data_IF_291801311489
#
_entry.id   IF_291801311489
#
_cell.length_a   1.000
_cell.length_b   1.000
_cell.length_c   1.000
_cell.angle_alpha   90.00
_cell.angle_beta   90.00
_cell.angle_gamma   90.00
#
_symmetry.space_group_name_H-M   'P 1'
#
loop_
_entity.id
_entity.type
_entity.pdbx_description
1 polymer ?
#
# COMPACT_ATOMS: atom_id res chain seq x y z
N UNK A 1 -22.66 1.04 10.70
CA UNK A 1 -21.42 1.27 9.38
C UNK A 1 -20.59 -0.29 9.05
N UNK A 2 -19.69 -0.78 8.01
CA UNK A 2 -19.11 -1.80 7.69
C UNK A 2 -17.60 -1.07 8.23
N UNK A 3 -17.15 -0.03 7.75
CA UNK A 3 -16.34 0.80 8.04
C UNK A 3 -16.09 1.02 9.68
N UNK A 4 -17.15 1.07 10.57
CA UNK A 4 -17.21 1.43 11.68
C UNK A 4 -16.41 0.08 12.92
N UNK A 5 -16.56 -1.20 12.51
CA UNK A 5 -16.49 -2.64 12.41
C UNK A 5 -14.95 -2.52 12.69
N UNK A 6 -14.45 -2.10 11.03
CA UNK A 6 -13.18 -2.80 10.92
C UNK A 6 -11.97 -1.51 11.70
N UNK A 7 -12.37 -0.33 11.91
CA UNK A 7 -11.92 0.75 12.59
C UNK A 7 -12.09 0.27 13.65
N UNK A 8 -12.64 -0.79 14.48
CA UNK A 8 -12.66 -1.14 15.76
C UNK A 8 -11.88 -2.06 16.01
N UNK A 9 -12.44 -2.93 15.31
CA UNK A 9 -10.94 -3.79 15.21
C UNK A 9 -9.70 -3.65 15.01
N UNK A 10 -8.96 -2.39 14.32
CA UNK A 10 -7.76 -1.96 13.95
C UNK A 10 -7.23 -1.56 14.83
N UNK A 11 -8.21 -0.89 15.97
CA UNK A 11 -7.99 0.62 17.21
C UNK A 11 -6.05 0.67 17.80
N UNK A 12 -5.46 -0.65 17.87
CA UNK A 12 -4.44 -1.30 18.57
C UNK A 12 -2.96 -0.81 17.41
N UNK A 13 -3.70 -0.96 16.25
CA UNK A 13 -2.14 -0.35 15.61
C UNK A 13 -2.19 0.97 14.70
N UNK A 14 -0.65 1.19 15.30
CA UNK A 14 -0.25 2.36 15.61
C UNK A 14 -0.44 3.56 14.00
N UNK A 15 -0.56 2.36 12.70
CA UNK A 15 -0.41 2.60 11.35
C UNK A 15 -1.73 3.20 10.83
N UNK A 16 -3.01 2.85 11.68
CA UNK A 16 -4.08 2.35 11.23
C UNK A 16 -4.63 4.19 11.87
N UNK A 17 -5.75 5.00 11.13
CA UNK A 17 -6.34 5.73 11.65
C UNK A 17 -7.32 5.37 12.90
N UNK A 18 -6.89 5.99 14.54
CA UNK A 18 -8.11 5.43 15.45
C UNK A 18 -9.45 6.22 15.17
N UNK A 19 -10.42 5.22 15.15
CA UNK A 19 -11.87 6.04 15.44
C UNK A 19 -11.62 6.15 16.98
N UNK A 20 -12.28 7.00 17.37
CA UNK A 20 -12.63 7.95 18.60
C UNK A 20 -14.23 7.70 18.79
N UNK A 21 -15.10 7.72 18.10
CA UNK A 21 -16.37 7.74 18.12
C UNK A 21 -17.41 7.38 17.19
N UNK A 22 -18.57 7.33 17.31
CA UNK A 22 -19.35 7.11 16.27
C UNK A 22 -20.71 7.55 16.81
N UNK A 23 -21.19 8.39 16.50
CA UNK A 23 -22.62 8.96 16.90
C UNK A 23 -23.98 8.62 15.52
N UNK A 24 -24.89 8.13 15.50
CA UNK A 24 -25.68 8.01 14.89
C UNK A 24 -26.38 9.25 14.77
N UNK A 25 -27.21 9.96 13.25
CA UNK A 25 -28.38 10.92 13.05
C UNK A 25 -27.35 12.51 13.54
N UNK A 26 -25.97 12.37 13.72
CA UNK A 26 -25.33 13.41 13.91
C UNK A 26 -24.08 14.07 12.77
N UNK A 27 -24.57 15.37 12.54
CA UNK A 27 -25.13 16.01 12.73
C UNK A 27 -26.47 16.27 12.72
N UNK A 28 -27.29 15.68 11.85
CA UNK A 28 -28.83 15.51 11.59
C UNK A 28 -29.07 14.42 11.38
N UNK A 29 -30.46 13.98 11.46
CA UNK A 29 -31.05 12.72 10.93
C UNK A 29 -30.79 11.97 9.79
N UNK A 30 -30.06 12.40 9.01
CA UNK A 30 -30.26 11.93 7.99
C UNK A 30 -28.41 11.28 7.66
N UNK A 31 -27.59 11.59 8.52
CA UNK A 31 -25.94 10.92 8.86
C UNK A 31 -25.79 10.67 10.09
N UNK A 32 -24.70 9.59 9.43
CA UNK A 32 -24.03 9.23 10.73
C UNK A 32 -23.03 10.08 11.15
N UNK A 33 -22.34 10.30 12.37
CA UNK A 33 -20.90 11.01 12.58
C UNK A 33 -20.42 10.16 12.46
N UNK A 34 -18.68 9.88 12.19
CA UNK A 34 -17.74 9.42 12.55
C UNK A 34 -16.54 10.06 12.84
N UNK A 35 -16.00 10.55 14.12
CA UNK A 35 -15.02 10.59 14.77
C UNK A 35 -14.06 10.30 14.81
N UNK A 36 -12.68 10.99 14.60
CA UNK A 36 -11.58 9.58 14.16
C UNK A 36 -10.39 11.06 14.69
N UNK A 37 -9.58 10.14 14.69
CA UNK A 37 -7.98 11.15 15.25
C UNK A 37 -7.54 12.05 13.84
N UNK A 38 -7.14 13.36 14.92
CA UNK A 38 -6.97 14.26 14.08
C UNK A 38 -5.28 14.20 13.50
N UNK A 39 -5.69 14.29 11.81
CA UNK A 39 -4.32 13.97 11.29
C UNK A 39 -2.94 15.31 10.49
N UNK A 40 -3.00 16.58 11.66
CA UNK A 40 -2.65 17.49 10.98
C UNK A 40 -1.39 17.90 9.79
N UNK A 41 -0.74 17.25 9.22
CA UNK A 41 -0.69 17.63 8.16
C UNK A 41 -0.88 17.09 6.70
N UNK A 42 -2.23 16.71 6.56
CA UNK A 42 -3.08 16.53 5.62
C UNK A 42 -2.58 15.02 5.22
N UNK A 43 -2.78 14.63 4.14
CA UNK A 43 -2.83 13.44 3.14
C UNK A 43 -1.41 13.29 2.34
N UNK A 44 -1.15 12.07 1.88
CA UNK A 44 0.33 11.56 0.68
C UNK A 44 -0.07 12.25 -0.37
N UNK A 45 -0.83 12.61 -0.59
CA UNK A 45 -1.36 12.90 -2.23
C UNK A 45 -0.69 14.34 -2.05
N UNK A 46 -1.22 15.31 -1.16
CA UNK A 46 -1.14 16.75 -1.18
C UNK A 46 0.71 16.99 -0.54
N UNK A 47 0.68 15.99 0.27
CA UNK A 47 2.78 16.35 0.68
C UNK A 47 3.01 15.89 -0.72
N UNK A 48 2.90 15.01 -1.72
CA UNK A 48 3.93 14.95 -2.89
C UNK A 48 3.39 16.64 -3.81
N UNK A 49 2.41 16.67 -4.21
CA UNK A 49 1.83 17.70 -5.19
C UNK A 49 2.96 19.19 -4.81
N UNK A 50 2.46 19.48 -3.14
CA UNK A 50 3.57 19.99 -2.82
C UNK A 50 4.81 20.26 -2.40
N UNK A 51 5.74 19.22 -2.58
CA UNK A 51 6.91 19.41 -2.73
C UNK A 51 7.32 18.91 -4.25
N UNK A 52 6.72 18.79 -5.32
CA UNK A 52 6.66 18.63 -6.65
C UNK A 52 6.09 20.02 -7.52
N UNK A 53 5.44 20.95 -7.05
CA UNK A 53 5.06 22.39 -6.88
C UNK A 53 6.35 23.39 -6.40
N UNK A 54 6.68 22.80 -5.58
CA UNK A 54 7.95 23.53 -5.31
C UNK A 54 9.33 23.39 -5.97
N UNK A 55 9.38 22.37 -6.56
CA UNK A 55 10.60 21.77 -7.09
C UNK A 55 11.59 21.33 -6.44
N UNK A 56 10.97 20.42 -4.98
CA UNK A 56 11.92 19.97 -3.86
C UNK A 56 12.15 18.02 -4.23
N UNK A 57 12.95 17.83 -4.25
CA UNK A 57 13.27 16.97 -4.38
C UNK A 57 12.46 15.41 -3.41
N UNK A 58 12.03 14.19 -3.87
CA UNK A 58 11.22 13.17 -3.21
C UNK A 58 12.74 12.47 -2.96
N UNK A 59 13.44 12.25 -1.63
CA UNK A 59 14.06 11.40 -1.59
C UNK A 59 13.94 9.95 -1.55
N UNK A 60 14.44 8.87 -1.75
CA UNK A 60 14.63 7.30 -1.86
C UNK A 60 13.96 7.33 -0.37
N UNK A 61 14.91 7.64 0.87
CA UNK A 61 14.72 7.43 2.00
C UNK A 61 13.37 7.76 2.75
N UNK A 62 12.58 9.05 1.78
CA UNK A 62 11.51 9.22 2.05
C UNK A 62 10.36 8.36 1.64
N UNK A 63 10.56 7.52 0.40
CA UNK A 63 9.97 6.51 -0.28
C UNK A 63 10.00 4.97 0.66
N UNK A 64 11.06 4.84 1.13
CA UNK A 64 11.35 3.58 2.15
C UNK A 64 11.05 3.82 3.61
N UNK A 65 10.79 5.22 4.19
CA UNK A 65 9.98 5.67 5.25
C UNK A 65 8.65 5.10 4.69
N UNK A 66 7.82 5.75 3.58
CA UNK A 66 6.47 5.38 3.24
C UNK A 66 6.06 3.99 3.40
N UNK A 67 6.99 3.22 2.20
CA UNK A 67 6.98 2.00 2.17
C UNK A 67 6.74 1.38 2.97
N UNK A 68 7.65 1.56 4.31
CA UNK A 68 7.79 0.43 5.68
C UNK A 68 6.90 0.98 6.20
N UNK A 69 6.07 1.61 6.60
CA UNK A 69 4.52 1.76 8.00
C UNK A 69 3.54 1.75 6.63
N UNK A 70 3.65 2.08 5.56
CA UNK A 70 2.49 1.05 5.01
C UNK A 70 2.50 -0.50 4.62
N UNK A 71 3.42 -1.17 5.04
CA UNK A 71 4.01 -2.14 4.97
C UNK A 71 3.63 -3.08 6.62
N UNK A 72 3.78 -2.32 7.46
CA UNK A 72 3.36 -2.15 9.25
C UNK A 72 1.82 -2.24 9.13
N UNK A 73 1.10 -1.56 8.49
CA UNK A 73 -0.29 -1.60 8.18
C UNK A 73 -0.75 -2.95 7.79
N UNK A 74 -0.30 -2.69 6.86
CA UNK A 74 -0.43 -4.02 5.96
C UNK A 74 -0.29 -5.57 6.75
N UNK A 75 0.39 -5.62 7.50
CA UNK A 75 0.93 -6.58 8.33
C UNK A 75 0.22 -7.03 9.07
N UNK A 76 -0.49 -5.97 9.84
CA UNK A 76 -1.66 -5.63 10.44
C UNK A 76 -3.05 -6.53 10.12
N UNK A 77 -3.16 -5.51 9.18
CA UNK A 77 -4.76 -6.23 8.47
C UNK A 77 -4.47 -7.92 7.96
N UNK A 78 -3.80 -7.66 7.23
CA UNK A 78 -3.87 -9.49 6.99
C UNK A 78 -3.20 -10.66 7.84
N UNK A 79 -2.64 -9.98 9.01
CA UNK A 79 -1.96 -11.08 9.79
C UNK A 79 -1.80 -11.32 11.35
N UNK A 80 -2.39 -10.00 11.54
CA UNK A 80 -2.63 -9.29 12.43
C UNK A 80 -1.58 -9.25 13.69
N UNK A 81 -0.23 -9.06 12.77
CA UNK A 81 1.14 -8.43 13.28
C UNK A 81 1.11 -7.35 14.16
N UNK A 82 1.38 -7.33 15.39
CA UNK A 82 1.31 -6.35 16.39
C UNK A 82 -0.05 -6.19 17.55
N UNK A 83 -0.89 -7.35 17.08
CA UNK A 83 -2.32 -6.79 17.69
C UNK A 83 -2.30 -7.59 19.06
N UNK A 84 -1.57 -8.77 19.21
CA UNK A 84 -1.06 -9.05 20.22
C UNK A 84 -2.63 -10.37 20.63
N UNK A 85 -3.09 -10.82 20.09
CA UNK A 85 -4.58 -11.56 19.04
C UNK A 85 -3.07 -12.91 18.70
N UNK A 86 -4.03 -14.42 18.64
CA UNK A 86 -3.63 -15.15 18.28
C UNK A 86 -3.91 -15.43 16.70
N UNK A 87 -2.57 -15.58 15.79
CA UNK A 87 -2.89 -15.58 14.38
C UNK A 87 -3.80 -16.51 13.70
N UNK A 88 -3.95 -17.51 14.63
CA UNK A 88 -5.17 -18.68 13.74
C UNK A 88 -6.85 -17.66 13.98
N UNK A 89 -6.80 -17.02 15.13
CA UNK A 89 -7.85 -15.89 15.55
C UNK A 89 -8.02 -14.88 14.68
N UNK A 90 -7.12 -14.24 14.30
CA UNK A 90 -7.49 -13.03 13.20
C UNK A 90 -7.91 -13.29 11.91
N UNK A 91 -9.01 -12.80 11.75
CA UNK A 91 -9.41 -12.54 10.23
C UNK A 91 -8.92 -11.37 9.20
N UNK A 92 -8.20 -12.02 8.51
CA UNK A 92 -8.07 -11.48 7.45
C UNK A 92 -8.58 -9.93 7.08
N UNK A 93 -8.08 -8.80 7.14
CA UNK A 93 -8.71 -7.52 6.07
C UNK A 93 -8.22 -7.23 5.01
N UNK A 94 -8.92 -7.02 4.08
CA UNK A 94 -8.80 -6.78 2.68
C UNK A 94 -8.83 -4.76 2.44
N UNK A 95 -8.00 -3.95 2.64
CA UNK A 95 -8.74 -2.67 2.59
C UNK A 95 -9.26 -1.87 1.14
N UNK A 96 -8.44 -2.58 -0.11
CA UNK A 96 -9.39 -2.38 -1.18
C UNK A 96 -9.21 -0.97 -1.79
N UNK A 97 -9.16 0.02 -1.39
CA UNK A 97 -9.55 1.47 -1.76
C UNK A 97 -7.50 2.21 -1.08
N UNK A 98 -6.45 1.38 -0.93
CA UNK A 98 -5.24 2.09 -1.01
C UNK A 98 -4.95 2.99 -2.11
N UNK A 99 -4.47 4.63 -2.03
CA UNK A 99 -4.72 5.47 -2.69
C UNK A 99 -3.87 6.52 -1.23
N UNK A 100 -2.49 7.42 -2.27
CA UNK A 100 -1.69 8.55 -1.31
C UNK A 100 -3.18 9.96 -0.54
N UNK A 101 -4.73 9.97 -1.26
CA UNK A 101 -5.44 10.46 -0.44
C UNK A 101 -6.50 9.82 1.05
N UNK A 102 -6.12 8.63 1.18
CA UNK A 102 -5.98 7.80 2.12
C UNK A 102 -5.25 7.55 3.18
N UNK A 103 -3.89 8.18 2.88
CA UNK A 103 -2.63 8.09 3.88
C UNK A 103 -2.46 9.42 4.62
N UNK A 104 -3.11 9.46 5.92
CA UNK A 104 -3.18 10.37 6.71
C UNK A 104 -1.53 11.13 6.74
N UNK A 105 -1.04 11.83 6.63
CA UNK A 105 0.24 12.47 7.71
C UNK A 105 -0.19 13.24 9.45
N UNK A 106 0.13 12.06 9.87
CA UNK A 106 0.32 12.89 11.48
C UNK A 106 1.73 13.96 11.73
N UNK A 107 2.71 13.64 11.06
CA UNK A 107 3.68 14.68 11.43
C UNK A 107 4.46 14.59 9.87
N UNK A 108 4.99 15.32 9.20
CA UNK A 108 6.15 15.94 7.73
C UNK A 108 7.42 15.74 8.27
N UNK A 109 8.07 15.80 7.31
CA UNK A 109 9.26 16.59 7.63
C UNK A 109 9.33 18.48 6.86
N UNK A 110 8.54 18.68 6.87
CA UNK A 110 8.42 19.72 6.88
C UNK A 110 8.05 20.26 8.55
N UNK A 111 7.90 19.79 9.40
CA UNK A 111 7.92 19.92 11.14
C UNK A 111 9.06 19.96 11.41
N UNK A 112 10.11 20.97 11.64
CA UNK A 112 11.41 21.03 12.48
C UNK A 112 11.76 19.86 12.90
N UNK A 113 12.97 18.91 13.33
CA UNK A 113 13.06 17.79 14.10
C UNK A 113 12.11 16.33 14.13
N UNK A 114 11.29 16.66 13.45
CA UNK A 114 10.15 15.46 13.08
C UNK A 114 10.70 15.02 12.09
N UNK A 115 10.10 12.85 12.16
CA UNK A 115 9.90 12.25 10.72
C UNK A 115 8.79 11.92 10.21
N UNK A 116 8.40 11.88 9.06
CA UNK A 116 7.29 11.41 8.61
C UNK A 116 6.60 10.36 9.10
N UNK A 117 5.29 10.37 9.60
CA UNK A 117 4.88 9.26 10.48
C UNK A 117 3.51 9.26 9.60
N UNK A 118 2.46 8.03 8.88
CA UNK A 118 1.59 7.82 8.54
C UNK A 118 0.79 7.12 9.09
N UNK A 119 -0.62 7.66 8.70
CA UNK A 119 -1.78 5.89 8.63
C UNK A 119 -2.57 6.47 8.25
N UNK A 120 -2.91 4.69 7.61
CA UNK A 120 -4.19 4.46 6.73
C UNK A 120 -5.43 4.63 7.35
N UNK A 121 -6.15 4.88 6.00
CA UNK A 121 -7.55 5.85 6.88
C UNK A 121 -8.50 5.08 5.60
N UNK A 122 -9.65 5.55 5.67
CA UNK A 122 -10.99 5.02 4.86
C UNK A 122 -11.14 3.56 4.53
N UNK A 123 -11.63 2.68 5.17
CA UNK A 123 -12.36 1.49 5.39
C UNK A 123 -13.81 1.34 4.79
N UNK A 124 -14.06 2.06 4.40
CA UNK A 124 -15.33 2.20 3.27
C UNK A 124 -15.94 1.30 3.02
N UNK A 125 -14.63 0.80 1.94
CA UNK A 125 -14.94 -0.24 0.91
C UNK A 125 -14.18 -1.78 1.89
N UNK A 126 -13.64 -1.71 2.82
CA UNK A 126 -12.94 -2.81 3.51
C UNK A 126 -13.52 -3.86 3.61
N UNK A 127 -13.20 -5.22 3.70
CA UNK A 127 -14.17 -6.36 3.83
C UNK A 127 -13.01 -7.66 4.56
N UNK A 128 -13.56 -8.25 5.33
CA UNK A 128 -12.64 -9.42 5.89
C UNK A 128 -12.66 -10.76 4.26
N UNK A 129 -11.16 -10.71 4.64
CA UNK A 129 -11.20 -11.88 3.40
C UNK A 129 -11.79 -13.37 3.91
N UNK A 130 -11.89 -14.27 3.13
CA UNK A 130 -11.80 -15.30 2.63
C UNK A 130 -11.14 -16.04 1.72
N UNK A 131 -10.15 -17.22 1.56
CA UNK A 131 -9.62 -17.82 0.77
C UNK A 131 -10.80 -18.51 -0.35
N UNK A 132 -11.92 -19.02 0.50
CA UNK A 132 -12.67 -19.41 -0.30
C UNK A 132 -13.81 -18.49 -1.39
N UNK A 133 -14.08 -17.55 -0.82
CA UNK A 133 -15.11 -16.98 -1.25
C UNK A 133 -14.46 -15.23 -1.22
N UNK A 134 -13.55 -15.15 -2.31
CA UNK A 134 -13.06 -13.28 -2.61
C UNK A 134 -13.70 -12.72 -3.90
N UNK A 135 -14.91 -12.99 -3.76
CA UNK A 135 -15.76 -12.62 -5.16
C UNK A 135 -16.35 -11.31 -4.52
N UNK A 136 -16.22 -9.89 -4.68
CA UNK A 136 -16.55 -8.74 -4.56
C UNK A 136 -16.96 -7.33 -5.36
N UNK A 137 -17.90 -6.92 -4.87
CA UNK A 137 -18.46 -5.90 -6.18
C UNK A 137 -17.48 -5.12 -6.21
N UNK A 138 -16.79 -4.93 -7.30
CA UNK A 138 -15.80 -3.97 -7.82
C UNK A 138 -16.22 -2.46 -7.71
N UNK A 139 -15.13 -1.89 -6.55
CA UNK A 139 -15.46 -0.79 -5.59
C UNK A 139 -13.62 -0.04 -5.51
N UNK A 140 -13.64 0.92 -5.37
CA UNK A 140 -12.19 1.63 -4.95
C UNK A 140 -12.02 2.80 -6.08
N UNK A 141 -10.87 2.94 -5.86
CA UNK A 141 -10.25 3.74 -6.76
C UNK A 141 -9.59 3.28 -8.56
N UNK A 142 -10.15 3.38 -9.71
CA UNK A 142 -9.73 2.28 -10.70
C UNK A 142 -8.18 2.72 -10.58
N UNK A 143 -7.63 3.71 -10.46
CA UNK A 143 -6.13 4.20 -10.75
C UNK A 143 -4.85 3.32 -9.67
N UNK A 144 -5.37 3.03 -8.86
CA UNK A 144 -4.28 2.30 -8.12
C UNK A 144 -4.49 0.59 -7.51
N UNK A 145 -6.01 0.65 -8.22
CA UNK A 145 -6.61 -0.90 -8.30
C UNK A 145 -6.16 -1.92 -8.85
N UNK A 146 -5.58 -3.28 -8.30
CA UNK A 146 -5.17 -4.12 -8.84
C UNK A 146 -5.78 -5.14 -9.90
N UNK A 147 -5.41 -4.99 -10.59
CA UNK A 147 -5.78 -6.12 -11.81
C UNK A 147 -6.77 -7.34 -11.39
N UNK A 148 -7.02 -8.32 -10.35
CA UNK A 148 -7.81 -9.12 -9.92
C UNK A 148 -8.95 -8.24 -9.47
N UNK A 149 -8.91 -7.18 -8.95
CA UNK A 149 -10.03 -6.66 -8.56
C UNK A 149 -10.59 -6.02 -9.57
N UNK A 150 -10.50 -5.38 -10.62
CA UNK A 150 -11.22 -5.45 -11.69
C UNK A 150 -11.79 -6.35 -12.10
N UNK A 151 -11.40 -8.03 -11.83
CA UNK A 151 -12.38 -8.65 -12.34
C UNK A 151 -13.15 -9.08 -10.43
N UNK A 152 -13.29 -7.89 -9.83
CA UNK A 152 -14.46 -8.73 -8.95
C UNK A 152 -13.58 -9.24 -7.89
N UNK A 153 -12.39 -9.59 -7.44
CA UNK A 153 -11.39 -10.69 -6.83
C UNK A 153 -10.37 -9.44 -5.85
N UNK A 154 -10.80 -9.37 -3.97
CA UNK A 154 -9.93 -8.69 -3.65
C UNK A 154 -9.21 -10.09 -2.37
N UNK A 155 -7.93 -9.54 -2.37
CA UNK A 155 -6.96 -10.30 -1.85
C UNK A 155 -6.10 -9.57 -1.28
N UNK A 156 -5.27 -10.19 -0.13
CA UNK A 156 -4.39 -9.13 0.46
C UNK A 156 -3.01 -8.92 -0.34
N UNK A 157 -2.67 -9.14 -1.73
CA UNK A 157 -2.00 -8.71 -2.45
C UNK A 157 -2.42 -8.03 -3.60
N UNK A 158 -3.81 -7.97 -3.40
CA UNK A 158 -4.22 -6.81 -3.99
C UNK A 158 -3.71 -5.15 -3.76
N UNK A 159 -3.87 -5.30 -1.80
CA UNK A 159 -3.06 -4.04 -1.03
C UNK A 159 -1.83 -3.64 -1.20
N UNK A 160 -1.11 -4.71 -1.37
CA UNK A 160 0.46 -4.73 -1.85
C UNK A 160 0.48 -4.14 -3.12
N UNK A 161 -0.49 -4.52 -4.32
CA UNK A 161 -0.01 -3.83 -5.43
C UNK A 161 -0.33 -2.05 -5.33
N UNK A 162 -1.38 -1.95 -4.91
CA UNK A 162 -1.81 -0.59 -4.53
C UNK A 162 -0.29 0.24 -3.60
N UNK A 163 0.27 -0.48 -2.61
CA UNK A 163 1.41 0.49 -2.36
C UNK A 163 2.43 0.43 -3.27
N UNK A 164 2.95 -0.57 -4.26
CA UNK A 164 3.48 -0.79 -5.16
C UNK A 164 3.52 0.72 -6.21
N UNK A 165 2.10 0.82 -6.35
CA UNK A 165 1.28 1.76 -7.32
C UNK A 165 1.88 3.58 -6.35
N UNK A 166 1.86 3.12 -5.13
CA UNK A 166 2.02 4.47 -4.98
C UNK A 166 3.82 4.78 -4.48
N UNK A 167 4.44 3.62 -4.85
CA UNK A 167 6.02 3.88 -4.91
C UNK A 167 6.17 4.28 -6.34
N UNK A 168 5.71 3.97 -7.08
CA UNK A 168 5.72 4.66 -8.43
C UNK A 168 5.17 5.93 -8.88
N UNK A 169 4.10 6.35 -8.42
CA UNK A 169 4.04 7.64 -8.11
C UNK A 169 4.42 8.96 -7.69
N UNK A 170 5.32 8.25 -6.09
CA UNK A 170 6.65 8.92 -6.07
C UNK A 170 7.70 8.94 -6.64
N UNK A 171 8.20 7.82 -7.07
CA UNK A 171 8.80 7.50 -7.73
C UNK A 171 9.00 8.85 -9.45
N UNK A 172 8.09 8.62 -9.60
CA UNK A 172 8.16 9.00 -11.39
C UNK A 172 6.99 10.32 -11.11
N UNK A 173 6.69 10.62 -10.36
CA UNK A 173 5.85 11.99 -10.25
C UNK A 173 4.00 11.77 -10.81
N UNK A 174 3.73 10.62 -11.45
CA UNK A 174 2.97 10.36 -12.81
C UNK A 174 2.32 8.97 -12.21
N UNK A 175 1.02 8.85 -11.75
CA UNK A 175 0.18 8.25 -11.44
C UNK A 175 0.14 6.97 -12.43
N UNK A 176 0.20 5.47 -11.62
CA UNK A 176 0.52 4.31 -12.47
C UNK A 176 -0.78 4.37 -13.50
N UNK A 177 -0.17 4.95 -15.16
CA UNK A 177 -0.98 4.55 -16.27
C UNK A 177 -1.03 2.83 -16.71
N UNK A 178 -1.82 1.94 -16.54
CA UNK A 178 -1.58 1.02 -16.34
C UNK A 178 -3.09 0.31 -16.98
N UNK A 179 -2.95 0.39 -18.97
CA UNK A 179 -3.33 -0.06 -19.31
C UNK A 179 -2.19 -1.93 -19.20
N UNK A 180 -2.63 -2.64 -18.33
CA UNK A 180 -1.46 -3.60 -18.28
C UNK A 180 -1.18 -4.35 -19.21
N UNK A 181 -1.98 -4.15 -20.46
CA UNK A 181 -1.54 -5.06 -21.31
C UNK A 181 -0.53 -4.26 -22.50
N UNK A 182 -0.91 -2.83 -22.60
CA UNK A 182 0.27 -1.00 -23.02
C UNK A 182 1.43 -1.55 -22.28
N UNK A 183 1.07 -1.31 -21.34
CA UNK A 183 2.78 -1.17 -20.21
C UNK A 183 3.33 -2.78 -20.84
N UNK A 184 2.87 -3.88 -20.58
CA UNK A 184 3.73 -5.12 -20.74
C UNK A 184 4.25 -5.34 -22.25
N UNK A 185 2.75 -4.66 -22.83
CA UNK A 185 3.54 -4.67 -24.50
C UNK A 185 4.91 -3.55 -24.80
N UNK A 186 4.83 -2.50 -24.36
CA UNK A 186 5.69 -1.06 -24.10
C UNK A 186 6.90 -2.18 -23.30
N UNK A 187 7.21 -2.35 -22.35
CA UNK A 187 8.54 -3.18 -21.60
C UNK A 187 9.28 -4.15 -22.39
N UNK A 188 8.32 -4.71 -23.12
CA UNK A 188 8.75 -6.07 -24.01
C UNK A 188 9.42 -5.50 -24.69
N UNK A 189 9.12 -4.83 -25.14
CA UNK A 189 9.35 -3.59 -26.97
C UNK A 189 11.32 -2.53 -26.20
N UNK A 190 10.84 -2.03 -24.99
CA UNK A 190 12.45 -2.12 -24.25
C UNK A 190 13.01 -2.80 -23.79
N UNK A 191 12.99 -3.78 -23.24
CA UNK A 191 13.61 -5.60 -23.09
C UNK A 191 13.55 -6.25 -24.07
N UNK A 192 13.86 -6.24 -24.91
CA UNK A 192 14.07 -7.59 -25.89
C UNK A 192 14.37 -8.90 -25.51
N UNK A 193 15.24 -8.87 -24.51
CA UNK A 193 15.86 -9.96 -24.09
C UNK A 193 15.47 -11.09 -22.47
N UNK A 194 14.11 -10.31 -22.17
CA UNK A 194 13.38 -10.80 -20.87
C UNK A 194 11.92 -11.83 -21.32
N UNK A 195 11.66 -12.57 -21.20
CA UNK A 195 11.15 -13.67 -21.37
C UNK A 195 10.46 -13.95 -20.33
N UNK A 196 8.82 -13.85 -19.78
CA UNK A 196 8.23 -13.96 -19.31
C UNK A 196 8.00 -15.08 -18.59
N UNK A 197 8.35 -14.89 -17.17
CA UNK A 197 7.81 -15.49 -15.79
C UNK A 197 6.99 -16.61 -15.84
N UNK A 198 6.67 -17.46 -16.55
CA UNK A 198 5.57 -18.50 -16.90
C UNK A 198 5.11 -19.86 -17.62
N UNK A 199 5.65 -21.07 -17.96
CA UNK A 199 4.89 -21.95 -18.32
C UNK A 199 4.85 -23.20 -17.21
N UNK A 200 6.07 -23.28 -16.96
CA UNK A 200 6.22 -24.72 -15.75
C UNK A 200 6.63 -24.43 -14.32
N UNK A 201 5.28 -24.76 -13.64
CA UNK A 201 4.68 -24.56 -12.23
C UNK A 201 6.41 -24.50 -11.35
N UNK A 202 6.31 -23.83 -10.30
CA UNK A 202 6.37 -23.82 -9.06
C UNK A 202 6.86 -22.20 -7.98
N UNK A 203 5.37 -22.44 -6.93
CA UNK A 203 5.07 -21.64 -6.46
C UNK A 203 5.50 -20.60 -5.23
N UNK A 204 5.62 -19.44 -4.89
CA UNK A 204 5.52 -18.66 -3.94
C UNK A 204 7.11 -18.20 -3.46
N UNK A 205 8.04 -19.04 -3.54
CA UNK A 205 9.36 -18.48 -3.00
C UNK A 205 10.26 -19.58 -3.47
N UNK A 206 10.19 -20.77 -4.21
CA UNK A 206 10.12 -21.94 -4.04
C UNK A 206 11.71 -22.38 -4.20
N UNK A 207 12.56 -21.65 -3.92
CA UNK A 207 13.49 -22.37 -3.34
C UNK A 207 14.52 -21.41 -1.79
N UNK A 208 14.00 -20.06 -1.70
CA UNK A 208 14.53 -19.05 -0.64
C UNK A 208 15.81 -18.27 -1.76
N UNK A 209 15.99 -17.38 -1.30
CA UNK A 209 17.05 -16.19 -1.72
C UNK A 209 18.50 -16.69 -2.33
N UNK A 210 18.37 -16.73 -3.18
CA UNK A 210 20.22 -16.86 -3.92
C UNK A 210 20.12 -15.56 -5.22
N UNK A 211 19.53 -14.45 -4.94
CA UNK A 211 19.32 -13.45 -5.85
C UNK A 211 20.70 -12.81 -5.87
N UNK A 212 21.19 -12.21 -6.28
CA UNK A 212 22.65 -11.22 -5.95
C UNK A 212 21.77 -9.73 -6.17
N UNK A 213 22.15 -8.94 -5.23
CA UNK A 213 21.38 -8.17 -4.80
C UNK A 213 22.68 -7.03 -5.51
N UNK A 214 22.24 -6.05 -6.35
CA UNK A 214 23.06 -5.28 -6.99
C UNK A 214 22.58 -3.59 -6.55
N UNK A 215 23.40 -3.29 -5.19
CA UNK A 215 23.19 -1.78 -4.79
C UNK A 215 23.39 -0.88 -5.83
N UNK A 216 22.13 0.09 -5.95
CA UNK A 216 22.04 1.73 -7.02
C UNK A 216 23.75 2.09 -6.97
N UNK A 217 24.38 1.66 -5.33
CA UNK A 217 25.48 3.28 -5.56
C UNK A 217 26.66 2.57 -5.28
N UNK A 218 27.49 1.55 -6.05
CA UNK A 218 28.86 1.04 -6.23
C UNK A 218 29.18 1.11 -8.08
N UNK A 219 30.62 1.53 -8.07
CA UNK A 219 30.77 2.22 -9.48
C UNK A 219 31.24 0.70 -9.97
N UNK A 220 30.62 0.15 -11.41
CA UNK A 220 31.01 -0.66 -12.46
C UNK A 220 31.90 -1.63 -12.20
N UNK A 221 33.25 -0.67 -12.22
CA UNK A 221 34.49 -1.33 -12.37
C UNK A 221 35.30 -2.46 -11.60
N UNK A 222 34.92 -2.87 -10.02
CA UNK A 222 35.58 -3.59 -9.62
C UNK A 222 35.11 -4.87 -8.91
N UNK A 223 33.68 -5.18 -9.69
CA UNK A 223 33.32 -6.36 -9.57
C UNK A 223 33.45 -7.60 -10.91
N UNK A 224 34.23 -9.02 -10.15
CA UNK A 224 34.61 -9.91 -11.28
C UNK A 224 33.49 -11.27 -10.24
N UNK A 225 32.74 -11.92 -10.77
CA UNK A 225 32.40 -13.00 -10.10
C UNK A 225 33.49 -14.01 -10.26
N UNK A 226 33.64 -14.87 -9.01
CA UNK A 226 34.59 -15.91 -8.92
C UNK A 226 33.48 -17.24 -9.05
N UNK A 227 33.36 -18.14 -9.95
CA UNK A 227 32.51 -19.23 -9.81
C UNK A 227 32.97 -20.36 -9.09
N UNK A 228 32.36 -21.19 -8.19
CA UNK A 228 33.13 -22.24 -7.49
C UNK A 228 32.01 -23.55 -8.15
N UNK A 229 32.74 -24.75 -8.42
CA UNK A 229 31.80 -25.82 -9.10
C UNK A 229 30.54 -26.36 -8.05
#
# INVERSE_FOLDING_TARGET
PGDITFLSETASCERIIKLLGYQPQWPNQFRDGVILEYCGEGDLFKYFERRWTNHIMVTEDTMWRVFTQLMEALAYLHQGHGSGRNKDEWKPIVHRDIKPENIMLVSSDNTPGSVLNLKLADFGVSAFYDPNNCSFVNKGTPTYQPPEQVNGKATPAGDVWAVGAIIHFMGHGVRPHVNTVDFAREWRKANPGVTPLGSDRKSYWEQRATRLAIPLNQDKKEWQPTYSD
#
